data_IF_254925070881
#
_entry.id   IF_254925070881
#
_cell.length_a   1.000
_cell.length_b   1.000
_cell.length_c   1.000
_cell.angle_alpha   90.00
_cell.angle_beta   90.00
_cell.angle_gamma   90.00
#
_symmetry.space_group_name_H-M   'P 1'
#
loop_
_entity.id
_entity.type
_entity.pdbx_description
1 polymer ?
#
# COMPACT_ATOMS: atom_id res chain seq x y z
N UNK A 1 6.12 -4.00 33.43
CA UNK A 1 5.48 -3.58 32.32
C UNK A 1 5.93 -2.42 31.29
N UNK A 2 5.99 -1.16 31.71
CA UNK A 2 6.72 -0.39 30.64
C UNK A 2 8.01 -0.85 30.27
N UNK A 3 9.34 -1.16 31.38
CA UNK A 3 10.35 -1.42 30.91
C UNK A 3 10.85 -2.67 30.22
N UNK A 4 9.96 -3.71 31.04
CA UNK A 4 9.93 -5.53 30.55
C UNK A 4 9.72 -5.52 28.66
N UNK A 5 8.17 -4.77 28.54
CA UNK A 5 7.47 -4.89 27.05
C UNK A 5 7.80 -3.49 26.32
N UNK A 6 8.40 -2.42 26.44
CA UNK A 6 8.78 -1.11 26.14
C UNK A 6 7.36 -0.40 25.68
N UNK A 7 6.35 -0.72 27.01
CA UNK A 7 4.96 -0.01 26.79
C UNK A 7 4.90 1.58 26.68
N UNK A 8 5.07 2.39 25.75
CA UNK A 8 5.34 3.60 25.58
C UNK A 8 4.12 3.95 24.72
N UNK A 9 3.00 3.79 25.57
CA UNK A 9 1.42 4.71 25.67
C UNK A 9 0.65 4.21 24.06
N UNK A 10 1.05 3.30 23.44
CA UNK A 10 0.54 2.75 22.49
C UNK A 10 -0.21 1.55 22.59
N UNK A 11 -1.33 0.80 22.14
CA UNK A 11 -1.73 -0.27 22.56
C UNK A 11 -0.52 -1.62 22.47
N UNK A 12 -0.74 -2.59 23.13
CA UNK A 12 0.28 -3.63 23.20
C UNK A 12 -0.41 -4.78 23.23
N UNK A 13 -0.85 -5.98 22.51
CA UNK A 13 -1.42 -7.13 22.76
C UNK A 13 -0.20 -8.46 22.95
N UNK A 14 0.16 -8.60 24.39
CA UNK A 14 0.91 -9.72 24.95
C UNK A 14 0.37 -10.88 25.21
N UNK A 15 1.00 -12.17 24.31
CA UNK A 15 0.53 -13.50 24.26
C UNK A 15 1.30 -14.19 24.99
N UNK A 16 0.74 -14.94 25.77
CA UNK A 16 1.27 -15.85 27.16
C UNK A 16 1.42 -17.63 26.35
N UNK A 17 2.02 -18.03 26.36
CA UNK A 17 1.78 -19.79 26.59
C UNK A 17 1.11 -20.39 27.62
N UNK A 18 0.41 -21.49 27.67
CA UNK A 18 0.16 -22.70 28.36
C UNK A 18 0.68 -22.78 30.11
N UNK A 19 1.66 -22.00 30.15
CA UNK A 19 2.74 -21.96 31.45
C UNK A 19 2.80 -20.51 31.73
N UNK A 20 2.30 -19.88 30.96
CA UNK A 20 2.61 -18.19 31.62
C UNK A 20 3.91 -17.78 31.32
N UNK A 21 4.21 -17.77 30.18
CA UNK A 21 5.67 -17.46 29.18
C UNK A 21 5.33 -16.96 28.16
N UNK A 22 5.81 -15.31 27.81
CA UNK A 22 5.75 -14.71 26.64
C UNK A 22 5.81 -15.65 25.58
N UNK A 23 4.98 -15.36 24.76
CA UNK A 23 5.15 -16.30 23.60
C UNK A 23 5.05 -15.29 22.39
N UNK A 24 4.69 -14.40 22.62
CA UNK A 24 4.82 -12.90 21.37
C UNK A 24 4.58 -11.62 22.43
N UNK A 25 5.60 -10.66 22.36
CA UNK A 25 5.55 -9.57 23.53
C UNK A 25 4.65 -8.73 22.36
N UNK A 26 3.95 -8.39 20.99
CA UNK A 26 2.78 -7.70 20.13
C UNK A 26 2.49 -8.37 19.33
N UNK A 27 1.15 -9.04 19.82
CA UNK A 27 0.44 -9.98 18.42
C UNK A 27 -0.29 -9.16 17.77
N UNK A 28 -0.50 -7.71 18.30
CA UNK A 28 -1.14 -6.36 17.49
C UNK A 28 -1.22 -6.44 15.84
N UNK A 29 0.11 -6.71 15.71
CA UNK A 29 0.35 -6.97 13.95
C UNK A 29 0.31 -7.91 13.82
N UNK A 30 0.47 -8.97 14.09
CA UNK A 30 0.14 -9.85 13.70
C UNK A 30 -2.01 -10.75 13.55
N UNK A 31 -2.56 -9.83 14.09
CA UNK A 31 -4.26 -9.97 14.61
C UNK A 31 -4.12 -9.00 13.33
N UNK A 32 -4.00 -7.83 13.05
CA UNK A 32 -4.27 -7.25 11.95
C UNK A 32 -3.83 -7.12 10.22
N UNK A 33 -2.73 -8.13 10.04
CA UNK A 33 -2.14 -8.76 9.08
C UNK A 33 -3.10 -9.60 8.56
N UNK A 34 -3.05 -10.72 9.49
CA UNK A 34 -3.38 -12.63 9.74
C UNK A 34 -4.84 -12.41 10.04
N UNK A 35 -5.65 -11.92 11.15
CA UNK A 35 -6.26 -12.31 11.63
C UNK A 35 -6.33 -13.50 12.79
N UNK A 36 -7.66 -14.69 12.51
CA UNK A 36 -7.53 -15.66 13.24
C UNK A 36 -6.68 -16.19 12.56
N UNK A 37 -5.68 -16.19 11.22
CA UNK A 37 -5.22 -17.47 11.16
C UNK A 37 -3.54 -17.34 11.59
N UNK A 38 -3.48 -16.15 12.57
CA UNK A 38 -2.19 -16.14 13.23
C UNK A 38 -2.05 -16.86 14.31
N UNK A 39 -3.45 -17.36 14.94
CA UNK A 39 -3.27 -18.02 15.96
C UNK A 39 -2.19 -19.47 15.86
N UNK A 40 -1.98 -19.90 17.49
CA UNK A 40 -1.63 -19.16 18.61
C UNK A 40 -0.83 -17.84 18.54
N UNK A 41 -0.60 -17.25 17.63
CA UNK A 41 -0.02 -15.73 17.40
C UNK A 41 1.27 -15.98 18.40
N UNK A 42 2.10 -16.80 17.97
CA UNK A 42 4.00 -16.97 18.20
C UNK A 42 4.50 -16.56 16.79
N UNK A 43 6.05 -16.32 17.51
CA UNK A 43 7.09 -15.87 16.42
C UNK A 43 6.80 -16.72 15.39
N UNK A 44 6.95 -18.13 15.35
CA UNK A 44 7.08 -19.69 14.43
C UNK A 44 6.15 -19.66 13.54
N UNK A 45 4.51 -19.14 14.05
CA UNK A 45 3.61 -19.07 12.90
C UNK A 45 3.71 -17.61 12.44
N UNK A 46 4.18 -17.34 12.74
CA UNK A 46 4.23 -15.15 11.84
C UNK A 46 5.10 -15.49 10.97
N UNK A 47 6.24 -16.43 11.11
CA UNK A 47 7.61 -16.85 10.16
C UNK A 47 7.01 -17.99 8.97
N UNK A 48 5.80 -18.54 9.65
CA UNK A 48 5.37 -19.43 8.80
C UNK A 48 4.00 -18.73 7.37
N UNK A 49 3.72 -17.95 8.18
CA UNK A 49 2.85 -17.13 7.10
C UNK A 49 3.66 -16.46 6.43
N UNK A 50 4.63 -15.33 6.89
CA UNK A 50 5.62 -14.72 5.57
C UNK A 50 5.90 -15.69 4.90
N UNK A 51 6.59 -16.70 5.11
CA UNK A 51 7.00 -17.38 4.34
C UNK A 51 6.21 -18.01 2.99
N UNK A 52 4.80 -18.54 3.47
CA UNK A 52 3.72 -19.08 2.27
C UNK A 52 3.13 -17.91 1.98
N UNK A 53 3.22 -16.79 2.18
CA UNK A 53 2.85 -15.72 1.54
C UNK A 53 3.57 -14.99 0.47
N UNK A 54 3.15 -14.28 -0.35
CA UNK A 54 3.68 -13.42 -1.83
C UNK A 54 2.95 -11.97 -1.58
N UNK A 55 3.50 -10.95 -2.34
CA UNK A 55 2.79 -9.72 -2.03
C UNK A 55 1.45 -9.74 -3.62
N UNK A 56 0.32 -9.68 -2.94
CA UNK A 56 -0.97 -9.57 -3.63
C UNK A 56 -2.09 -9.12 -3.47
N UNK A 57 -2.76 -8.67 -4.14
CA UNK A 57 -3.80 -7.79 -4.28
C UNK A 57 -4.49 -8.46 -2.80
N UNK A 58 -5.20 -9.83 -2.25
CA UNK A 58 -5.76 -9.66 -1.40
C UNK A 58 -4.95 -9.17 0.06
N UNK A 59 -3.67 -9.51 -0.27
CA UNK A 59 -2.81 -9.23 1.13
C UNK A 59 -2.67 -7.76 1.50
N UNK A 60 -3.09 -6.91 0.20
CA UNK A 60 -3.19 -5.41 0.65
C UNK A 60 -4.23 -4.87 0.94
N UNK A 61 -5.37 -5.53 0.22
CA UNK A 61 -7.07 -4.91 0.53
C UNK A 61 -7.46 -5.57 1.86
N UNK A 62 -7.23 -6.90 1.88
CA UNK A 62 -7.59 -7.86 2.80
C UNK A 62 -9.20 -7.88 2.54
N UNK A 63 -9.58 -8.22 4.01
CA UNK A 63 -11.56 -8.35 3.85
C UNK A 63 -12.32 -6.85 3.76
N UNK A 64 -11.44 -5.68 3.11
CA UNK A 64 -11.81 -4.25 3.64
C UNK A 64 -13.19 -4.24 2.79
N UNK A 65 -13.30 -4.56 1.60
CA UNK A 65 -14.22 -4.42 0.61
C UNK A 65 -13.96 -5.76 -0.28
N UNK A 66 -15.04 -6.49 -0.26
CA UNK A 66 -15.20 -7.51 -0.76
C UNK A 66 -15.54 -7.31 -2.54
N UNK A 67 -16.10 -5.94 -2.64
CA UNK A 67 -16.59 -5.73 -4.08
C UNK A 67 -15.10 -5.72 -4.95
N UNK A 68 -14.25 -5.42 -4.39
CA UNK A 68 -12.08 -5.77 -4.91
C UNK A 68 -11.98 -6.98 -4.98
N UNK A 69 -12.54 -7.57 -4.31
CA UNK A 69 -12.16 -9.45 -4.24
C UNK A 69 -13.05 -9.96 -5.62
N UNK A 70 -14.15 -8.96 -5.60
CA UNK A 70 -15.32 -9.81 -6.89
C UNK A 70 -14.66 -9.50 -8.11
N UNK A 71 -14.00 -8.08 -8.42
CA UNK A 71 -13.94 -7.66 -9.46
C UNK A 71 -12.39 -8.25 -9.83
N UNK A 72 -12.03 -8.32 -8.91
CA UNK A 72 -10.32 -9.28 -9.35
C UNK A 72 -10.71 -11.19 -9.72
N UNK A 73 -11.80 -11.34 -9.19
CA UNK A 73 -12.32 -12.92 -9.92
C UNK A 73 -12.92 -12.55 -10.94
N UNK A 74 -13.80 -11.60 -11.60
CA UNK A 74 -14.25 -11.03 -13.13
C UNK A 74 -13.29 -10.65 -13.70
N UNK A 75 -11.54 -11.00 -13.33
CA UNK A 75 -10.59 -10.36 -14.61
C UNK A 75 -10.93 -8.59 -14.74
N UNK A 76 -11.58 -7.91 -13.81
CA UNK A 76 -11.10 -6.58 -13.68
C UNK A 76 -9.81 -5.97 -13.38
N UNK A 77 -9.29 -5.00 -14.07
CA UNK A 77 -8.43 -4.42 -13.81
C UNK A 77 -8.49 -3.13 -12.54
N UNK A 78 -7.91 -3.37 -11.14
CA UNK A 78 -8.44 -2.43 -10.03
C UNK A 78 -7.62 -1.63 -9.69
N UNK A 79 -7.90 -0.51 -9.59
CA UNK A 79 -6.65 0.48 -9.44
C UNK A 79 -6.90 0.78 -8.53
N UNK A 80 -6.08 0.82 -7.25
CA UNK A 80 -6.22 2.35 -5.98
C UNK A 80 -5.55 2.97 -5.77
N UNK A 81 -6.07 3.97 -5.73
CA UNK A 81 -5.12 5.65 -5.59
C UNK A 81 -5.66 6.20 -4.67
N UNK A 82 -4.77 7.13 -4.55
CA UNK A 82 -4.76 8.00 -3.01
C UNK A 82 -3.79 9.49 -3.75
N UNK A 83 -4.60 10.50 -2.91
CA UNK A 83 -3.78 11.78 -2.94
C UNK A 83 -4.88 13.01 -2.07
N UNK A 84 -4.71 14.06 -2.37
CA UNK A 84 -5.14 14.82 -1.26
C UNK A 84 -5.65 16.36 -2.42
N UNK A 85 -5.15 16.30 -3.53
CA UNK A 85 -5.17 17.14 -4.39
C UNK A 85 -6.45 16.89 -5.54
N UNK A 86 -7.70 17.66 -5.10
CA UNK A 86 -8.87 17.28 -5.84
C UNK A 86 -8.78 17.57 -7.50
N UNK A 87 -8.20 18.40 -7.83
CA UNK A 87 -7.66 18.80 -9.28
C UNK A 87 -6.99 17.70 -10.19
N UNK A 88 -5.73 16.95 -9.53
CA UNK A 88 -5.18 15.89 -9.55
C UNK A 88 -6.31 15.18 -10.19
N UNK A 89 -7.13 14.42 -8.73
CA UNK A 89 -7.48 12.98 -8.54
C UNK A 89 -8.62 13.08 -9.96
N UNK A 90 -9.41 14.22 -9.93
CA UNK A 90 -10.48 14.17 -11.35
C UNK A 90 -9.75 14.61 -12.54
N UNK A 91 -8.82 14.68 -13.00
CA UNK A 91 -7.74 14.93 -14.12
C UNK A 91 -7.35 13.36 -14.22
N UNK A 92 -7.01 12.45 -12.99
CA UNK A 92 -6.21 11.18 -13.20
C UNK A 92 -7.39 10.18 -13.33
N UNK A 93 -8.44 9.99 -13.03
CA UNK A 93 -9.95 9.20 -12.93
C UNK A 93 -10.43 9.74 -14.36
N UNK A 94 -10.34 10.75 -14.84
CA UNK A 94 -10.75 11.08 -16.36
C UNK A 94 -10.38 10.21 -17.24
N UNK A 95 -8.42 10.48 -17.28
CA UNK A 95 -7.62 9.91 -18.40
C UNK A 95 -7.54 8.30 -17.73
N UNK A 96 -7.64 8.12 -16.92
CA UNK A 96 -7.89 6.31 -16.47
C UNK A 96 -9.06 5.78 -16.86
N UNK A 97 -9.88 6.54 -17.03
CA UNK A 97 -11.42 5.77 -17.90
C UNK A 97 -10.88 5.92 -19.59
N UNK A 98 -10.23 7.15 -19.98
CA UNK A 98 -9.95 7.54 -21.22
C UNK A 98 -9.09 6.01 -21.87
N UNK A 99 -8.49 5.79 -20.89
CA UNK A 99 -7.40 4.92 -21.26
C UNK A 99 -7.89 3.49 -21.23
N UNK A 100 -8.78 3.11 -20.25
CA UNK A 100 -9.27 1.89 -20.05
C UNK A 100 -10.22 1.90 -21.39
N UNK A 101 -10.95 2.69 -21.40
CA UNK A 101 -12.00 2.61 -23.27
C UNK A 101 -11.25 2.35 -24.31
N UNK A 102 -10.01 2.79 -24.37
CA UNK A 102 -9.07 3.09 -25.39
C UNK A 102 -8.49 1.35 -25.32
N UNK A 103 -7.50 1.12 -24.45
CA UNK A 103 -7.32 -0.34 -24.38
C UNK A 103 -8.16 -1.82 -24.18
N UNK A 104 -9.72 -1.15 -24.02
CA UNK A 104 -10.74 -1.91 -23.92
C UNK A 104 -10.58 -3.04 -22.56
N UNK A 105 -10.81 -2.42 -21.86
CA UNK A 105 -9.77 -2.99 -20.52
C UNK A 105 -11.30 -3.01 -19.58
N UNK A 106 -11.75 -3.66 -18.76
CA UNK A 106 -12.63 -3.11 -17.46
C UNK A 106 -11.58 -2.63 -16.17
N UNK A 107 -12.02 -1.51 -16.05
CA UNK A 107 -11.44 -0.64 -15.08
C UNK A 107 -12.53 -0.18 -13.82
N UNK A 108 -12.05 -0.38 -12.76
CA UNK A 108 -12.43 -0.41 -11.36
C UNK A 108 -11.52 0.32 -10.76
N UNK A 109 -11.63 2.20 -9.75
CA UNK A 109 -11.15 2.76 -9.83
C UNK A 109 -11.43 2.98 -7.86
N UNK A 110 -10.77 2.88 -7.15
CA UNK A 110 -10.83 3.08 -5.77
C UNK A 110 -10.13 3.70 -4.87
N UNK A 111 -10.53 5.00 -4.19
CA UNK A 111 -9.76 6.07 -3.73
C UNK A 111 -9.55 5.42 -2.19
N UNK A 112 -8.39 5.18 -1.89
CA UNK A 112 -7.58 4.63 -0.36
C UNK A 112 -7.54 6.03 0.36
N UNK A 113 -7.75 7.22 -0.11
CA UNK A 113 -7.32 7.83 0.93
C UNK A 113 -5.48 8.46 1.23
N UNK A 114 -5.48 9.20 2.75
CA UNK A 114 -4.17 9.16 3.18
C UNK A 114 -4.52 8.88 4.97
N UNK A 115 -3.13 8.03 5.40
CA UNK A 115 -3.73 8.17 6.74
C UNK A 115 -3.80 9.21 7.93
N UNK A 116 -3.33 10.29 7.60
CA UNK A 116 -3.05 11.46 8.71
C UNK A 116 -4.09 12.48 8.06
N UNK A 117 -5.24 12.40 7.07
CA UNK A 117 -5.77 13.51 6.80
C UNK A 117 -7.38 13.42 6.83
N UNK A 118 -7.91 12.93 7.71
CA UNK A 118 -8.89 12.33 7.89
C UNK A 118 -10.16 13.38 7.33
N UNK A 119 -10.24 15.03 7.90
CA UNK A 119 -11.18 15.97 7.71
C UNK A 119 -10.73 16.36 6.09
N UNK A 120 -10.09 16.06 5.47
CA UNK A 120 -9.46 16.38 3.59
C UNK A 120 -10.10 14.83 2.77
N UNK A 121 -9.76 13.93 3.56
CA UNK A 121 -10.48 12.97 3.35
C UNK A 121 -11.87 12.78 2.91
N UNK A 122 -12.66 13.23 3.80
CA UNK A 122 -14.11 13.40 4.22
C UNK A 122 -14.61 14.11 2.92
N UNK A 123 -14.10 15.65 2.57
CA UNK A 123 -14.37 16.31 1.82
C UNK A 123 -14.00 15.78 0.24
N UNK A 124 -13.20 15.26 -0.32
CA UNK A 124 -12.58 14.38 -1.41
C UNK A 124 -13.51 13.43 -1.42
N UNK A 125 -14.30 12.47 -0.27
CA UNK A 125 -15.09 11.29 -0.22
C UNK A 125 -15.98 12.12 -0.91
N UNK A 126 -16.95 13.20 -0.73
CA UNK A 126 -18.13 13.77 -1.11
C UNK A 126 -17.83 14.61 -2.14
N UNK A 127 -17.00 15.01 -2.79
CA UNK A 127 -16.76 15.56 -4.59
C UNK A 127 -16.53 13.81 -5.49
N UNK A 128 -15.75 12.80 -5.15
CA UNK A 128 -16.10 11.41 -6.10
C UNK A 128 -17.27 10.85 -5.69
N UNK A 129 -18.19 11.25 -4.79
CA UNK A 129 -19.65 10.35 -4.52
C UNK A 129 -20.37 11.48 -5.81
N UNK A 130 -20.31 12.93 -5.18
CA UNK A 130 -21.38 13.97 -5.76
C UNK A 130 -20.78 13.83 -7.52
N UNK A 131 -19.46 13.74 -7.53
CA UNK A 131 -19.05 13.66 -9.46
C UNK A 131 -19.11 12.31 -10.17
N UNK A 132 -19.10 10.80 -9.02
CA UNK A 132 -19.47 9.75 -9.97
C UNK A 132 -17.82 9.55 -10.07
N UNK A 133 -16.92 9.44 -9.61
CA UNK A 133 -15.50 9.49 -10.12
C UNK A 133 -14.61 8.42 -9.80
N UNK A 134 -15.07 7.32 -8.83
CA UNK A 134 -14.41 6.22 -8.82
C UNK A 134 -15.62 5.85 -7.49
N UNK A 135 -14.79 4.35 -6.89
CA UNK A 135 -15.34 3.54 -5.83
C UNK A 135 -14.65 4.07 -4.95
N UNK A 136 -15.47 4.07 -2.92
CA UNK A 136 -14.76 5.00 -1.96
C UNK A 136 -15.22 4.00 -0.59
N UNK A 137 -14.57 4.16 0.02
CA UNK A 137 -15.39 3.35 1.23
C UNK A 137 -15.88 4.11 1.81
N UNK A 138 -17.27 3.81 3.09
CA UNK A 138 -17.75 4.77 3.49
C UNK A 138 -17.43 4.89 4.71
N UNK A 139 -16.64 4.10 5.14
CA UNK A 139 -16.49 4.09 6.87
C UNK A 139 -14.68 4.37 6.74
N UNK A 140 -14.43 5.48 7.39
CA UNK A 140 -13.11 6.12 8.08
C UNK A 140 -12.31 4.75 8.38
N UNK A 141 -13.38 3.95 9.46
CA UNK A 141 -11.83 3.26 9.96
C UNK A 141 -11.96 1.82 8.62
N UNK A 142 -12.32 1.64 7.68
CA UNK A 142 -11.71 0.94 6.33
C UNK A 142 -10.48 1.58 5.77
N UNK A 143 -10.63 3.20 5.74
CA UNK A 143 -9.11 3.56 5.42
C UNK A 143 -8.02 3.89 6.35
N UNK A 144 -8.17 3.80 7.99
CA UNK A 144 -7.32 3.53 9.19
C UNK A 144 -7.03 2.21 8.84
N UNK A 145 -7.87 1.42 8.63
CA UNK A 145 -7.45 -0.24 9.23
C UNK A 145 -6.22 -0.12 7.97
N UNK A 146 -6.38 0.17 6.67
CA UNK A 146 -5.60 -0.30 5.73
C UNK A 146 -4.14 0.35 5.83
N UNK A 147 -4.41 1.61 6.32
CA UNK A 147 -3.07 2.01 6.39
C UNK A 147 -1.93 1.38 7.39
N UNK A 148 -3.01 1.20 8.46
CA UNK A 148 -2.49 0.75 9.78
C UNK A 148 -2.02 -0.48 9.64
N UNK A 149 -2.65 -1.10 8.69
CA UNK A 149 -2.71 -2.73 8.42
C UNK A 149 -0.74 -2.75 7.31
N UNK A 150 -0.60 -1.93 6.12
CA UNK A 150 0.41 -1.36 5.66
C UNK A 150 2.08 -1.04 6.51
N UNK A 151 1.20 -0.47 8.04
CA UNK A 151 2.45 0.04 9.00
C UNK A 151 2.80 -1.36 9.82
N UNK A 152 1.85 -1.87 10.09
CA UNK A 152 1.89 -3.47 10.89
C UNK A 152 3.03 -4.47 9.69
N UNK A 153 2.69 -4.33 8.60
CA UNK A 153 3.68 -5.34 7.65
C UNK A 153 4.92 -5.02 7.93
N UNK A 154 5.16 -3.67 7.97
CA UNK A 154 6.23 -2.71 7.57
C UNK A 154 6.90 -3.50 9.21
N UNK A 155 6.31 -3.10 10.55
CA UNK A 155 7.10 -3.37 11.77
C UNK A 155 7.37 -4.98 11.65
N UNK A 156 6.71 -5.91 11.44
CA UNK A 156 6.44 -6.87 10.96
C UNK A 156 7.43 -8.07 10.57
N UNK A 157 7.97 -7.07 9.23
CA UNK A 157 8.69 -7.78 8.33
C UNK A 157 10.07 -7.52 8.75
N UNK A 158 10.15 -6.28 9.65
CA UNK A 158 11.53 -5.75 10.28
C UNK A 158 12.44 -6.49 11.49
N UNK A 159 11.16 -6.96 12.02
CA UNK A 159 11.45 -7.49 13.41
C UNK A 159 11.64 -8.91 13.09
N UNK A 160 11.86 -9.58 11.89
CA UNK A 160 12.51 -10.64 11.23
C UNK A 160 13.59 -10.74 10.31
N UNK A 161 14.21 -9.28 10.61
CA UNK A 161 15.33 -8.79 9.93
C UNK A 161 15.47 -8.91 8.56
N UNK A 162 13.73 -8.41 7.98
CA UNK A 162 13.46 -8.78 6.23
C UNK A 162 13.79 -6.84 6.29
N UNK A 163 14.55 -6.37 4.63
CA UNK A 163 14.98 -5.25 4.13
C UNK A 163 14.20 -4.60 2.90
N UNK A 164 14.17 -4.13 2.74
CA UNK A 164 14.31 -3.73 1.04
C UNK A 164 14.80 -4.31 -0.02
N UNK A 165 16.36 -5.08 0.16
CA UNK A 165 16.79 -5.35 -0.63
C UNK A 165 16.73 -7.04 -0.39
N UNK A 166 16.12 -7.50 0.40
CA UNK A 166 16.02 -8.93 0.80
C UNK A 166 14.45 -9.44 0.46
N UNK A 167 13.96 -8.70 0.92
CA UNK A 167 12.35 -9.17 0.56
C UNK A 167 10.78 -8.23 0.16
N UNK A 168 10.66 -8.72 -1.02
CA UNK A 168 9.37 -7.93 -2.08
C UNK A 168 8.59 -7.86 -1.44
N UNK A 169 7.86 -8.17 -0.12
CA UNK A 169 6.53 -7.41 0.35
C UNK A 169 7.20 -6.42 1.19
N UNK A 170 8.16 -6.48 1.52
CA UNK A 170 8.87 -5.21 2.24
C UNK A 170 9.28 -3.79 1.04
N UNK A 171 9.72 -4.55 0.33
CA UNK A 171 10.03 -3.08 -0.73
C UNK A 171 7.94 -2.56 -1.35
N UNK A 172 7.53 -3.20 -1.35
CA UNK A 172 6.65 -2.98 -1.59
C UNK A 172 5.60 -2.23 -0.47
N UNK A 173 5.58 -2.97 0.63
CA UNK A 173 4.94 -2.17 1.82
C UNK A 173 5.42 -0.11 2.04
N UNK A 174 6.82 -0.66 1.96
CA UNK A 174 7.61 0.67 2.00
C UNK A 174 7.44 1.74 0.94
N UNK A 175 6.99 1.26 -0.42
CA UNK A 175 6.64 1.90 -1.52
C UNK A 175 5.11 2.92 -0.78
N UNK A 176 4.84 1.94 -0.43
CA UNK A 176 2.87 2.25 -1.02
C UNK A 176 2.85 3.44 0.50
N UNK A 177 3.46 3.16 1.50
CA UNK A 177 3.94 3.72 2.85
C UNK A 177 4.59 5.68 2.37
N UNK A 178 5.44 5.43 1.55
CA UNK A 178 5.94 6.62 0.97
C UNK A 178 5.19 7.59 0.30
N UNK A 179 3.87 6.62 -0.90
CA UNK A 179 3.43 7.34 -0.87
C UNK A 179 2.21 8.40 -0.40
N UNK A 180 1.75 7.87 1.10
CA UNK A 180 1.23 8.48 2.27
C UNK A 180 2.31 9.95 2.65
N UNK A 181 3.07 9.50 2.31
CA UNK A 181 4.44 10.78 2.89
C UNK A 181 4.42 11.94 1.96
N UNK A 182 3.50 11.82 0.35
CA UNK A 182 3.96 12.86 -0.73
C UNK A 182 2.57 13.58 -0.51
N UNK A 183 3.11 14.34 -0.69
CA UNK A 183 1.85 15.60 -1.37
C UNK A 183 1.04 15.31 -2.77
N UNK A 184 1.89 14.93 -3.35
CA UNK A 184 1.22 14.28 -4.79
C UNK A 184 0.26 13.32 -4.85
N UNK A 185 -0.34 12.71 -5.71
CA UNK A 185 -1.34 11.69 -5.50
C UNK A 185 -0.73 10.39 -6.07
N UNK A 186 -0.93 9.46 -6.07
CA UNK A 186 -0.60 8.13 -6.43
C UNK A 186 -1.34 6.82 -7.06
N UNK A 187 -1.38 5.97 -7.18
CA UNK A 187 -1.85 4.91 -8.08
C UNK A 187 -0.95 3.47 -7.69
N UNK A 188 -1.72 2.06 -7.77
CA UNK A 188 -1.44 0.71 -8.01
C UNK A 188 -2.62 0.39 -8.57
N UNK A 189 -1.91 -0.57 -10.16
CA UNK A 189 -2.89 -0.92 -11.09
C UNK A 189 -2.56 -2.46 -10.78
N UNK A 190 -3.62 -3.16 -10.83
CA UNK A 190 -3.93 -4.65 -10.50
C UNK A 190 -4.50 -5.60 -11.47
N UNK A 191 -4.14 -6.46 -12.02
CA UNK A 191 -4.76 -7.62 -13.05
C UNK A 191 -4.28 -8.65 -11.67
N UNK A 192 -6.01 -9.38 -11.91
CA UNK A 192 -5.87 -10.67 -10.73
C UNK A 192 -5.07 -10.51 -9.68
N UNK A 193 -4.56 -11.32 -9.14
CA UNK A 193 -3.71 -11.50 -7.39
C UNK A 193 -2.32 -10.43 -7.60
N UNK A 194 -1.49 -10.65 -8.49
CA UNK A 194 -0.09 -10.92 -8.44
C UNK A 194 0.40 -9.75 -9.74
N UNK A 195 -0.40 -8.99 -10.65
CA UNK A 195 0.28 -8.29 -11.80
C UNK A 195 -0.05 -7.25 -11.01
N UNK A 196 0.87 -6.13 -10.48
CA UNK A 196 0.81 -5.02 -10.40
C UNK A 196 1.76 -3.95 -11.06
N UNK A 197 1.39 -2.93 -11.51
CA UNK A 197 1.90 -1.55 -11.68
C UNK A 197 1.94 -0.39 -10.81
N UNK A 198 2.72 0.25 -10.48
CA UNK A 198 2.63 1.29 -9.02
C UNK A 198 3.72 2.77 -10.10
N UNK A 199 2.98 3.89 -9.63
CA UNK A 199 3.79 4.87 -9.61
C UNK A 199 2.68 6.40 -9.01
N UNK A 200 3.54 7.38 -8.64
CA UNK A 200 3.15 8.79 -7.92
C UNK A 200 2.61 9.74 -9.23
N UNK A 201 1.71 10.53 -8.33
CA UNK A 201 1.55 11.76 -9.10
C UNK A 201 1.83 11.77 -10.73
N UNK A 202 2.26 12.94 -11.10
CA UNK A 202 2.84 12.85 -12.08
C UNK A 202 3.16 11.64 -13.15
N UNK A 203 4.51 10.99 -12.70
CA UNK A 203 4.55 9.94 -13.57
C UNK A 203 3.37 9.18 -14.35
N UNK A 204 2.33 8.84 -13.33
CA UNK A 204 1.35 7.79 -13.42
C UNK A 204 0.47 8.45 -14.82
N UNK A 205 0.17 9.70 -14.49
CA UNK A 205 -0.47 10.81 -15.03
C UNK A 205 -0.13 10.82 -16.12
N UNK A 206 1.66 11.29 -16.39
CA UNK A 206 2.31 11.08 -18.21
C UNK A 206 2.04 9.73 -18.61
N UNK A 207 1.69 8.50 -18.01
CA UNK A 207 2.07 6.95 -18.49
C UNK A 207 0.59 7.36 -19.09
N UNK A 208 -0.84 7.46 -18.93
CA UNK A 208 -1.76 7.46 -19.70
C UNK A 208 -2.23 9.04 -20.76
N UNK A 209 -1.36 10.19 -20.53
CA UNK A 209 -1.20 10.89 -21.54
C UNK A 209 -0.08 9.94 -22.51
N UNK A 210 0.26 9.53 -22.82
CA UNK A 210 1.46 8.77 -23.33
C UNK A 210 0.47 7.36 -23.67
N UNK A 211 -0.50 7.05 -24.00
CA UNK A 211 -0.89 5.49 -23.88
C UNK A 211 -0.55 5.02 -24.88
N UNK A 212 -0.67 6.30 -26.34
CA UNK A 212 -0.10 5.66 -27.69
C UNK A 212 1.22 4.82 -27.98
N UNK A 213 2.14 5.43 -27.12
CA UNK A 213 3.51 5.06 -27.13
C UNK A 213 3.19 3.61 -26.70
N UNK A 214 2.41 3.31 -25.88
CA UNK A 214 2.98 1.69 -24.87
C UNK A 214 1.26 0.90 -25.40
N UNK A 215 0.43 1.56 -26.39
CA UNK A 215 -0.65 0.98 -26.57
C UNK A 215 -0.52 -0.45 -27.11
N UNK A 216 0.37 -0.37 -28.05
CA UNK A 216 1.07 -1.95 -28.89
C UNK A 216 1.15 -2.76 -27.50
N UNK A 217 2.46 -2.67 -27.33
CA UNK A 217 3.06 -3.36 -26.29
C UNK A 217 1.79 -3.73 -24.62
N UNK A 218 0.40 -3.21 -24.65
CA UNK A 218 -0.68 -3.43 -23.87
C UNK A 218 -1.26 -4.08 -23.86
N UNK A 219 -1.62 -4.64 -25.95
CA UNK A 219 -2.09 -5.47 -26.28
C UNK A 219 -1.15 -6.55 -26.50
N UNK A 220 -0.19 -6.90 -26.56
CA UNK A 220 0.50 -8.23 -26.41
C UNK A 220 0.57 -8.57 -25.30
N UNK A 221 1.31 -7.36 -24.03
CA UNK A 221 1.70 -8.61 -22.98
C UNK A 221 0.56 -8.16 -21.71
N UNK A 222 -0.63 -7.67 -22.16
CA UNK A 222 -1.79 -7.02 -21.25
C UNK A 222 -0.97 -5.86 -20.51
N UNK A 223 -2.01 -5.40 -19.92
CA UNK A 223 -2.06 -3.90 -19.90
C UNK A 223 -0.94 -3.37 -18.92
N UNK A 224 -1.55 -3.96 -17.40
CA UNK A 224 -0.45 -4.05 -16.44
C UNK A 224 0.61 -3.96 -16.30
N UNK A 225 1.17 -5.21 -17.27
CA UNK A 225 2.54 -5.60 -17.33
C UNK A 225 3.31 -4.78 -18.04
N UNK A 226 2.60 -4.33 -19.46
CA UNK A 226 3.26 -2.69 -20.24
C UNK A 226 3.21 -1.19 -19.17
N UNK A 227 1.99 -1.11 -19.03
CA UNK A 227 2.09 -0.07 -17.64
C UNK A 227 3.48 -0.14 -17.04
N UNK A 228 3.85 -1.25 -16.18
CA UNK A 228 5.20 -1.21 -15.18
C UNK A 228 5.84 -1.26 -16.32
N UNK A 229 6.21 -1.99 -17.24
CA UNK A 229 7.47 -0.98 -17.87
C UNK A 229 7.82 -0.06 -18.46
N UNK A 230 6.52 0.66 -19.24
CA UNK A 230 6.82 1.83 -19.03
C UNK A 230 7.20 2.73 -18.21
N UNK A 231 6.50 2.41 -16.94
CA UNK A 231 6.49 3.03 -15.94
C UNK A 231 8.52 3.01 -15.60
N UNK A 232 9.00 2.46 -16.08
CA UNK A 232 10.44 1.95 -15.69
C UNK A 232 10.99 2.45 -16.20
N UNK A 233 10.65 3.14 -17.54
CA UNK A 233 11.43 3.80 -18.66
C UNK A 233 11.47 5.22 -17.86
N UNK A 234 10.22 5.66 -17.52
CA UNK A 234 10.39 7.13 -17.06
C UNK A 234 10.85 7.56 -15.60
N UNK A 235 11.34 6.52 -15.16
CA UNK A 235 12.09 6.78 -13.83
C UNK A 235 13.15 7.25 -13.99
N UNK A 236 13.48 8.67 -13.33
CA UNK A 236 14.94 9.06 -13.33
C UNK A 236 15.24 8.79 -12.35
N UNK A 237 17.07 8.92 -12.09
CA UNK A 237 17.35 8.25 -10.63
C UNK A 237 16.79 9.58 -9.87
N UNK A 238 16.96 10.70 -10.12
CA UNK A 238 16.86 12.01 -8.76
C UNK A 238 15.58 12.66 -8.13
N UNK A 239 14.64 11.19 -8.14
CA UNK A 239 13.67 11.45 -7.54
C UNK A 239 13.49 10.30 -6.29
N UNK A 240 14.07 10.88 -4.97
CA UNK A 240 13.54 9.72 -3.60
C UNK A 240 12.34 10.49 -3.37
N UNK A 241 11.97 9.60 -2.54
CA UNK A 241 10.63 9.52 -2.49
C UNK A 241 11.19 9.85 -0.24
N UNK A 242 9.77 10.36 -0.19
CA UNK A 242 9.84 10.60 1.33
C UNK A 242 9.15 9.36 2.23
N UNK A 243 9.61 9.32 3.07
CA UNK A 243 8.81 7.74 3.66
C UNK A 243 8.06 8.70 5.37
N UNK A 244 7.11 8.80 5.57
CA UNK A 244 6.73 8.94 7.16
C UNK A 244 5.98 8.07 7.83
N UNK A 245 6.74 7.51 8.71
CA UNK A 245 6.70 6.86 9.53
C UNK A 245 6.16 7.30 10.87
N UNK A 246 5.31 7.07 11.58
CA UNK A 246 4.79 7.61 12.62
C UNK A 246 5.45 7.52 13.56
N UNK A 247 6.00 8.19 14.57
CA UNK A 247 6.74 8.20 15.68
C UNK A 247 6.99 6.75 16.40
N UNK A 248 7.57 5.87 15.96
CA UNK A 248 8.00 4.36 16.68
C UNK A 248 9.74 4.99 17.54
N UNK A 249 9.13 4.86 18.59
CA UNK A 249 10.64 4.60 19.90
C UNK A 249 10.54 3.55 20.16
N UNK A 250 11.72 2.33 19.23
CA UNK A 250 11.60 1.24 19.50
C UNK A 250 12.12 0.21 18.19
N UNK A 251 12.83 0.84 16.32
CA UNK A 251 13.02 -0.36 16.24
C UNK A 251 12.96 0.49 14.28
N UNK A 252 12.91 2.03 14.37
CA UNK A 252 13.40 2.15 12.49
C UNK A 252 14.81 1.94 12.51
N UNK A 253 15.25 1.21 11.52
CA UNK A 253 16.98 0.91 11.55
C UNK A 253 17.55 1.82 11.47
N UNK A 254 18.27 2.16 11.87
CA UNK A 254 19.90 3.19 11.61
C UNK A 254 19.89 3.88 10.26
N UNK A 255 20.07 2.78 9.33
CA UNK A 255 19.77 3.00 8.07
C UNK A 255 18.64 2.73 7.55
N UNK A 256 17.15 3.33 6.70
CA UNK A 256 16.39 2.94 5.87
C UNK A 256 17.00 2.89 4.37
N UNK A 257 16.52 2.02 3.53
CA UNK A 257 17.29 2.11 2.14
C UNK A 257 15.93 2.41 1.59
N UNK A 258 16.00 3.62 0.17
CA UNK A 258 14.81 3.85 -0.47
C UNK A 258 14.51 2.56 -1.61
N UNK A 259 12.60 2.41 -1.38
CA UNK A 259 12.37 1.62 -2.38
C UNK A 259 12.47 1.50 -3.74
N UNK A 260 12.54 2.58 -4.21
CA UNK A 260 12.54 2.71 -5.76
C UNK A 260 14.33 2.93 -6.27
N UNK A 261 14.87 3.97 -5.25
CA UNK A 261 16.55 4.12 -6.14
C UNK A 261 17.49 3.36 -4.89
N UNK A 262 17.19 2.61 -3.84
CA UNK A 262 18.13 2.02 -3.47
C UNK A 262 19.01 2.27 -2.34
N UNK A 263 19.03 3.81 -2.61
CA UNK A 263 19.87 4.30 -1.51
C UNK A 263 19.37 4.61 -0.43
N UNK A 264 20.65 5.07 0.67
CA UNK A 264 20.35 5.35 1.85
C UNK A 264 19.00 6.71 1.92
N UNK A 265 18.21 6.64 3.08
CA UNK A 265 17.48 7.99 3.32
C UNK A 265 17.66 8.68 4.11
N UNK A 266 17.65 9.76 4.06
CA UNK A 266 18.13 10.97 5.32
C UNK A 266 16.90 10.66 6.21
N UNK A 267 17.00 10.88 7.49
CA UNK A 267 16.22 11.00 8.34
C UNK A 267 16.24 12.17 8.65
N UNK A 268 14.73 12.45 9.74
CA UNK A 268 13.81 13.81 9.68
C UNK A 268 13.80 13.32 11.00
N UNK A 269 13.58 13.89 12.08
CA UNK A 269 12.07 14.03 12.98
C UNK A 269 11.51 15.24 13.29
N UNK A 270 10.44 14.72 12.95
CA UNK A 270 9.17 15.61 13.19
C UNK A 270 8.95 15.53 14.48
N UNK A 271 9.08 16.73 15.13
CA UNK A 271 8.24 17.05 16.49
C UNK A 271 6.92 17.79 16.76
#
# INVERSE_FOLDING_TARGET
>A
IKEVLHFVKKMILVVLDPQGKVACPNALHMILIWGNMAFPFTAMKEEALWRDETWRLELLVDDIDHNILEWMGHEKTVCLYGGEDIEWIRRFTHNAKEVAAAARIELELVYVGKSKAKERTRKIIGVIQEEGLSHYWTDLTSYWYFWTRLECMLYSKMQQGKGVDNDRIMQEVMTILSFDGSDQGWATMWFGSAEVARAKGDLIQQSFTRYEEWEEPARVKGFVIALREFLQQLHTPQHCNRLILPGIEGGIPEKVICAECSKPMEKYFMY
#
